data_IF_116194077301
#
_entry.id   IF_116194077301
#
_cell.length_a   1.000
_cell.length_b   1.000
_cell.length_c   1.000
_cell.angle_alpha   90.00
_cell.angle_beta   90.00
_cell.angle_gamma   90.00
#
_symmetry.space_group_name_H-M   'P 1'
#
loop_
_entity.id
_entity.type
_entity.pdbx_description
1 polymer ?
#
# COMPACT_ATOMS: atom_id res chain seq x y z
N UNK A 1 4.50 16.60 3.00
CA UNK A 1 4.78 15.59 3.41
C UNK A 1 4.29 14.47 2.76
N UNK A 2 4.46 13.77 2.13
CA UNK A 2 3.74 11.85 1.81
C UNK A 2 4.13 11.28 3.21
N UNK A 3 3.11 10.62 3.81
CA UNK A 3 3.23 9.79 4.82
C UNK A 3 3.97 8.56 4.42
N UNK A 4 4.38 8.43 5.60
CA UNK A 4 5.08 7.03 5.82
C UNK A 4 4.74 6.39 6.64
N UNK A 5 5.37 4.86 6.30
CA UNK A 5 4.47 4.11 7.83
C UNK A 5 6.09 2.69 8.03
N UNK A 6 6.20 2.13 9.37
CA UNK A 6 6.91 1.33 9.27
C UNK A 6 6.13 -0.13 8.94
N UNK A 7 6.85 -0.90 8.14
CA UNK A 7 6.27 -2.21 7.78
C UNK A 7 7.19 -2.84 8.30
N UNK A 8 6.82 -4.43 9.05
CA UNK A 8 7.38 -5.57 9.46
C UNK A 8 7.66 -6.56 8.83
N UNK A 9 8.62 -6.68 8.23
CA UNK A 9 9.12 -8.07 7.28
C UNK A 9 9.76 -9.11 7.96
N UNK A 10 10.64 -9.43 7.55
CA UNK A 10 12.21 -9.96 8.24
C UNK A 10 12.79 -8.94 8.90
N UNK A 11 12.72 -7.43 9.17
CA UNK A 11 12.92 -6.15 9.68
C UNK A 11 11.88 -5.06 9.21
N UNK A 12 12.15 -3.78 10.16
CA UNK A 12 11.60 -2.75 9.84
C UNK A 12 12.05 -1.83 8.48
N UNK A 13 10.79 -1.77 7.54
CA UNK A 13 11.46 -0.64 6.44
C UNK A 13 10.20 0.46 6.73
N UNK A 14 10.43 1.79 6.51
CA UNK A 14 10.18 2.53 6.07
C UNK A 14 9.75 2.56 4.65
N UNK A 15 8.43 2.91 4.53
CA UNK A 15 7.71 2.70 3.22
C UNK A 15 7.00 3.58 3.36
N UNK A 16 6.63 4.09 2.28
CA UNK A 16 5.87 5.56 1.20
C UNK A 16 4.62 4.84 0.48
N UNK A 17 3.76 5.53 0.26
CA UNK A 17 2.27 4.90 -0.40
C UNK A 17 2.20 6.05 -1.23
N UNK A 18 3.01 6.82 -2.59
CA UNK A 18 3.15 7.90 -3.41
C UNK A 18 2.56 7.83 -4.62
N UNK A 19 2.67 8.64 -6.21
CA UNK A 19 2.51 8.07 -7.23
C UNK A 19 3.44 7.56 -8.06
N UNK A 20 4.43 7.06 -7.57
CA UNK A 20 5.53 6.40 -8.13
C UNK A 20 4.95 5.20 -7.97
N UNK A 21 4.48 4.52 -6.51
CA UNK A 21 4.02 3.50 -6.22
C UNK A 21 3.13 2.63 -6.64
N UNK A 22 2.24 3.88 -6.90
CA UNK A 22 0.66 3.70 -7.67
C UNK A 22 1.02 3.17 -8.89
N UNK A 23 1.41 3.98 -9.65
CA UNK A 23 1.95 3.88 -11.07
C UNK A 23 2.40 2.45 -11.10
N UNK A 24 3.47 1.87 -10.18
CA UNK A 24 4.40 0.73 -10.25
C UNK A 24 3.01 -0.21 -10.50
N UNK A 25 2.15 -0.69 -9.22
CA UNK A 25 1.00 -1.05 -8.63
C UNK A 25 0.14 -1.05 -10.16
N UNK A 26 -0.26 -0.22 -10.44
CA UNK A 26 -0.99 -0.20 -11.81
C UNK A 26 -0.25 -0.83 -12.97
N UNK A 27 0.84 -0.91 -13.31
CA UNK A 27 1.87 -2.09 -14.20
C UNK A 27 1.67 -2.88 -13.92
N UNK A 28 1.56 -3.63 -12.57
CA UNK A 28 2.02 -4.98 -11.86
C UNK A 28 0.86 -6.36 -12.16
N UNK A 29 -0.54 -5.39 -11.81
CA UNK A 29 -1.60 -5.62 -10.98
C UNK A 29 -2.64 -5.36 -12.77
N UNK A 30 -2.37 -4.66 -13.56
CA UNK A 30 -2.97 -4.06 -14.41
C UNK A 30 -4.18 -3.33 -13.98
N UNK A 31 -4.98 -2.88 -12.78
CA UNK A 31 -6.07 -2.62 -12.21
C UNK A 31 -5.54 -0.99 -12.26
N UNK A 32 -6.71 0.00 -12.29
CA UNK A 32 -6.25 1.40 -12.12
C UNK A 32 -7.01 1.53 -10.64
N UNK A 33 -5.40 2.49 -9.81
CA UNK A 33 -5.87 2.04 -8.17
C UNK A 33 -6.00 3.40 -7.81
N UNK A 34 -6.63 4.48 -9.04
CA UNK A 34 -7.16 5.63 -8.82
C UNK A 34 -8.48 5.56 -8.82
N UNK A 35 -9.13 5.00 -9.56
CA UNK A 35 -10.41 4.67 -9.38
C UNK A 35 -11.13 3.52 -9.27
N UNK A 36 -10.81 2.45 -8.76
CA UNK A 36 -11.02 1.31 -8.30
C UNK A 36 -10.94 1.93 -6.54
N UNK A 37 -11.95 1.30 -6.16
CA UNK A 37 -11.57 0.79 -4.47
C UNK A 37 -10.99 0.11 -3.77
N UNK A 38 -9.87 -0.36 -4.42
CA UNK A 38 -8.62 -1.31 -4.78
C UNK A 38 -8.94 -2.05 -2.77
N UNK A 39 -9.24 -1.39 -1.95
CA UNK A 39 -8.60 -1.77 -0.59
C UNK A 39 -10.29 -2.60 -0.10
N UNK A 40 -11.43 -2.74 -0.63
CA UNK A 40 -12.97 -3.01 -0.94
C UNK A 40 -12.94 -4.19 -1.47
N UNK A 41 -11.82 -4.93 -2.38
CA UNK A 41 -11.62 -6.55 -2.74
C UNK A 41 -10.14 -6.55 -3.01
N UNK A 42 -8.89 -6.26 -2.08
CA UNK A 42 -7.94 -6.13 -1.93
C UNK A 42 -7.40 -7.98 -2.14
N UNK A 43 -6.81 -8.60 -3.15
CA UNK A 43 -6.31 -10.10 -3.46
C UNK A 43 -5.11 -10.64 -2.16
N UNK A 44 -4.86 -10.95 -1.76
CA UNK A 44 -3.25 -11.86 -1.49
C UNK A 44 -2.27 -10.93 -2.27
N UNK A 45 -2.33 -11.56 -3.53
CA UNK A 45 -1.63 -11.01 -4.86
C UNK A 45 -1.22 -9.28 -5.68
N UNK A 46 -2.49 -8.93 -4.82
CA UNK A 46 -2.52 -7.22 -4.80
C UNK A 46 -2.14 -6.65 -3.49
N UNK A 47 -1.99 -7.41 -2.27
CA UNK A 47 -1.29 -6.98 -1.30
C UNK A 47 0.21 -6.73 -1.78
N UNK A 48 0.96 -8.07 -2.10
CA UNK A 48 1.89 -8.23 -2.67
C UNK A 48 2.35 -7.31 -3.69
N UNK A 49 1.66 -7.07 -4.41
CA UNK A 49 2.23 -5.59 -5.59
C UNK A 49 2.48 -4.77 -4.96
N UNK A 50 1.35 -4.13 -3.82
CA UNK A 50 1.57 -2.71 -2.95
C UNK A 50 3.11 -2.44 -2.16
N UNK A 51 2.51 -3.95 -1.55
CA UNK A 51 4.20 -4.02 -0.70
C UNK A 51 5.52 -4.07 -1.60
N UNK A 52 5.38 -4.44 -2.49
CA UNK A 52 7.04 -4.55 -3.34
C UNK A 52 6.87 -3.40 -4.13
N UNK A 53 5.67 -2.24 -5.07
CA UNK A 53 5.58 -1.13 -5.25
C UNK A 53 6.58 -0.03 -3.97
N UNK A 54 5.83 0.03 -2.88
CA UNK A 54 6.48 0.97 -1.95
C UNK A 54 7.69 0.64 -1.52
N UNK A 55 8.36 -0.93 -1.52
CA UNK A 55 9.42 -1.37 -1.01
C UNK A 55 10.50 -1.12 -2.58
N UNK A 56 10.27 -0.74 -3.76
CA UNK A 56 11.35 -0.49 -4.93
C UNK A 56 11.85 0.62 -4.60
N UNK A 57 10.54 1.73 -4.15
CA UNK A 57 11.46 3.08 -4.31
C UNK A 57 11.77 3.50 -2.24
N UNK A 58 11.53 2.48 -1.43
CA UNK A 58 12.17 2.81 -0.72
C UNK A 58 13.47 2.78 -0.25
N UNK A 59 14.59 3.66 0.54
CA UNK A 59 16.15 3.69 0.54
C UNK A 59 16.64 2.27 0.68
N UNK A 60 17.29 1.94 0.04
CA UNK A 60 18.24 0.59 0.65
C UNK A 60 17.37 -0.41 0.50
N UNK A 61 16.24 -0.82 0.07
CA UNK A 61 15.84 -2.25 0.07
C UNK A 61 15.31 -2.44 -1.91
N UNK A 62 16.51 -4.03 -2.20
CA UNK A 62 16.18 -4.32 -3.50
C UNK A 62 15.69 -5.80 -3.48
N UNK A 63 14.24 -5.81 -2.53
CA UNK A 63 14.13 -7.22 -2.96
C UNK A 63 13.15 -7.29 -4.45
N UNK A 64 13.41 -8.80 -4.51
CA UNK A 64 12.37 -9.14 -5.74
C UNK A 64 10.79 -9.68 -5.34
N UNK A 65 10.28 -9.64 -6.32
CA UNK A 65 8.56 -10.30 -6.23
C UNK A 65 8.46 -11.50 -5.09
N UNK A 66 9.47 -12.29 -6.09
CA UNK A 66 9.92 -13.67 -4.99
C UNK A 66 10.13 -13.54 -3.67
N UNK A 67 10.57 -12.84 -3.39
CA UNK A 67 11.92 -12.45 -2.16
C UNK A 67 10.44 -11.54 -1.05
N UNK A 68 10.01 -10.72 -1.52
CA UNK A 68 8.77 -9.82 -0.72
C UNK A 68 7.60 -11.28 -0.75
N UNK A 69 7.09 -11.74 -1.59
CA UNK A 69 6.23 -12.94 -1.46
C UNK A 69 6.60 -14.24 -0.03
N UNK A 70 7.96 -14.26 -0.31
CA UNK A 70 8.23 -15.11 0.88
C UNK A 70 8.22 -14.55 2.23
N UNK A 71 8.32 -12.91 2.25
CA UNK A 71 7.59 -12.45 3.30
C UNK A 71 7.11 -11.96 3.74
N UNK A 72 5.56 -12.37 3.37
CA UNK A 72 4.31 -11.81 3.30
C UNK A 72 3.21 -13.59 3.71
N UNK A 73 2.99 -13.59 4.66
CA UNK A 73 2.26 -14.67 5.27
C UNK A 73 0.67 -14.92 5.48
N UNK A 74 -0.27 -15.39 5.86
CA UNK A 74 -1.31 -15.26 6.46
C UNK A 74 -1.56 -14.60 7.90
N UNK A 75 -0.31 -14.84 8.54
CA UNK A 75 0.23 -14.59 10.09
C UNK A 75 0.43 -13.05 9.85
N UNK A 76 0.86 -12.00 8.81
CA UNK A 76 1.08 -10.50 8.73
C UNK A 76 0.10 -10.33 7.86
N UNK A 77 -0.56 -10.88 7.49
CA UNK A 77 -0.88 -10.21 5.81
C UNK A 77 -2.01 -9.45 6.27
N UNK A 78 -2.93 -9.38 7.07
CA UNK A 78 -3.73 -8.58 7.49
C UNK A 78 -3.36 -6.93 8.39
N UNK A 79 -1.69 -7.45 9.04
CA UNK A 79 -1.19 -6.17 9.43
C UNK A 79 -0.53 -5.47 8.27
N UNK A 80 -0.52 -6.24 7.53
CA UNK A 80 0.25 -5.13 6.34
C UNK A 80 -0.77 -4.58 5.26
N UNK A 81 -2.18 -4.83 5.24
CA UNK A 81 -2.84 -4.78 4.42
C UNK A 81 -3.78 -3.41 5.46
N UNK A 82 -3.47 -3.38 6.58
CA UNK A 82 -4.35 -2.17 7.11
C UNK A 82 -2.70 -0.91 7.17
N UNK A 83 -1.78 -1.46 7.29
CA UNK A 83 -1.10 -0.75 7.43
C UNK A 83 -0.89 0.66 5.57
N UNK A 84 -1.14 -0.42 5.00
CA UNK A 84 -1.12 0.00 3.29
C UNK A 84 -2.41 0.88 3.29
N UNK A 85 -3.69 0.50 4.04
CA UNK A 85 -4.90 1.44 4.15
C UNK A 85 -4.91 2.58 4.86
N UNK A 86 -4.17 2.75 5.90
CA UNK A 86 -3.44 4.15 6.38
C UNK A 86 -2.93 4.89 5.42
N UNK A 87 -1.44 4.28 4.84
CA UNK A 87 -0.71 5.15 4.40
C UNK A 87 -1.65 5.91 3.04
N UNK A 88 -2.78 4.98 2.36
CA UNK A 88 -3.47 5.11 0.95
C UNK A 88 -4.39 6.54 1.93
N UNK A 89 -5.27 6.29 3.05
CA UNK A 89 -5.90 7.43 3.59
C UNK A 89 -5.05 8.24 4.20
N UNK A 90 -4.69 8.60 4.27
CA UNK A 90 -2.96 9.42 5.15
C UNK A 90 -2.40 9.98 3.79
N UNK A 91 -2.47 9.80 2.56
CA UNK A 91 -2.06 10.07 1.12
C UNK A 91 -2.99 10.87 0.44
N UNK A 92 -4.94 10.63 0.68
CA UNK A 92 -5.59 10.98 0.42
C UNK A 92 -5.60 12.59 0.46
N UNK A 93 -5.72 13.88 -0.15
CA UNK A 93 -5.65 15.14 0.55
C UNK A 93 -7.57 15.20 1.26
N UNK A 94 -7.54 15.55 2.26
CA UNK A 94 -8.76 15.30 3.25
C UNK A 94 -9.80 15.83 2.48
N UNK A 95 -10.44 14.90 1.48
CA UNK A 95 -11.91 14.86 1.52
C UNK A 95 -12.81 15.33 2.84
N UNK A 96 -12.50 16.48 3.46
CA UNK A 96 -13.01 16.94 4.31
C UNK A 96 -14.71 16.62 4.32
N UNK A 97 -15.36 15.78 5.20
CA UNK A 97 -16.81 15.50 5.33
C UNK A 97 -17.32 16.22 4.09
N UNK A 98 -18.06 15.24 3.52
CA UNK A 98 -19.44 15.41 2.29
C UNK A 98 -20.09 14.71 3.74
N UNK A 99 -21.04 16.23 4.24
CA UNK A 99 -22.44 16.12 4.81
C UNK A 99 -22.40 15.20 6.54
N UNK A 100 -22.64 15.96 7.34
CA UNK A 100 -23.09 15.81 8.76
C UNK A 100 -23.64 17.31 8.90
N UNK A 101 -25.28 17.53 8.81
CA UNK A 101 -26.42 18.39 9.22
C UNK A 101 -26.97 18.94 8.54
N UNK A 102 -28.27 18.59 7.79
CA UNK A 102 -29.68 18.65 8.03
C UNK A 102 -30.20 19.51 9.37
N UNK A 103 -30.16 20.57 9.37
CA UNK A 103 -31.48 21.16 10.47
C UNK A 103 -31.86 22.79 10.00
#
# INVERSE_FOLDING_TARGET
MQPTAILKLDKDYTISLGMNEWVEFEKLSGKNALMDDIFTNISMTDVLRLVYSCLKYSDGCNLTMDQCSALIGNDNLMDIARTLMELSVAGRPDVKGGDAKKK
#
